data_IF_090356196538
#
_entry.id   IF_090356196538
#
_cell.length_a   1.000
_cell.length_b   1.000
_cell.length_c   1.000
_cell.angle_alpha   90.00
_cell.angle_beta   90.00
_cell.angle_gamma   90.00
#
_symmetry.space_group_name_H-M   'P 1'
#
loop_
_entity.id
_entity.type
_entity.pdbx_description
1 polymer ?
#
# COMPACT_ATOMS: atom_id res chain seq x y z
N UNK A 1 -15.93 -65.00 12.45
CA UNK A 1 -15.26 -64.45 11.72
C UNK A 1 -15.13 -63.28 11.10
N UNK A 2 -16.28 -62.53 10.91
CA UNK A 2 -16.85 -61.25 10.44
C UNK A 2 -16.03 -59.82 11.22
N UNK A 3 -16.22 -59.79 12.69
CA UNK A 3 -16.09 -59.14 13.66
C UNK A 3 -14.57 -58.56 13.79
N UNK A 4 -13.76 -59.72 13.58
CA UNK A 4 -12.06 -59.17 13.28
C UNK A 4 -11.62 -58.72 12.45
N UNK A 5 -12.40 -58.67 11.09
CA UNK A 5 -12.02 -58.69 10.13
C UNK A 5 -12.17 -56.63 9.82
N UNK A 6 -13.19 -56.28 10.51
CA UNK A 6 -13.95 -54.92 9.98
C UNK A 6 -12.95 -54.40 10.96
N UNK A 7 -12.51 -54.71 12.51
CA UNK A 7 -11.41 -54.05 13.09
C UNK A 7 -10.02 -54.23 12.87
N UNK A 8 -9.58 -55.18 11.77
CA UNK A 8 -8.34 -54.60 11.44
C UNK A 8 -8.33 -53.82 10.29
N UNK A 9 -9.59 -53.51 9.68
CA UNK A 9 -9.63 -52.75 8.80
C UNK A 9 -9.63 -50.92 9.38
N UNK A 10 -10.20 -50.93 10.35
CA UNK A 10 -10.09 -49.62 10.65
C UNK A 10 -8.72 -49.68 11.61
N UNK A 11 -8.18 -50.20 11.98
CA UNK A 11 -6.63 -50.34 12.43
C UNK A 11 -5.88 -49.94 11.28
N UNK A 12 -5.84 -50.86 10.39
CA UNK A 12 -4.92 -50.17 9.30
C UNK A 12 -5.19 -48.70 8.79
N UNK A 13 -6.84 -48.60 9.05
CA UNK A 13 -6.83 -46.92 8.59
C UNK A 13 -6.35 -45.87 9.41
N UNK A 14 -6.50 -45.80 10.32
CA UNK A 14 -5.63 -45.67 11.97
C UNK A 14 -4.31 -45.61 12.31
N UNK A 15 -3.80 -46.26 11.64
CA UNK A 15 -1.87 -46.69 11.32
C UNK A 15 -1.88 -46.03 9.84
N UNK A 16 -2.40 -45.77 9.30
CA UNK A 16 -2.26 -45.06 8.31
C UNK A 16 -2.34 -43.41 7.97
N UNK A 17 -3.45 -43.72 8.94
CA UNK A 17 -3.26 -41.81 9.32
C UNK A 17 -2.43 -41.29 10.13
N UNK A 18 -1.92 -41.89 10.90
CA UNK A 18 -0.65 -41.75 12.54
C UNK A 18 0.59 -41.74 11.77
N UNK A 19 0.71 -42.79 10.88
CA UNK A 19 2.30 -42.69 10.41
C UNK A 19 2.47 -41.27 9.03
N UNK A 20 1.23 -40.62 8.39
CA UNK A 20 1.66 -39.79 7.46
C UNK A 20 2.03 -38.39 8.22
N UNK A 21 1.67 -37.87 9.76
CA UNK A 21 1.27 -37.09 10.05
C UNK A 21 3.02 -36.02 10.75
N UNK A 22 3.87 -37.34 11.22
CA UNK A 22 5.47 -36.65 11.33
C UNK A 22 6.12 -36.31 10.29
N UNK A 23 5.94 -36.80 9.00
CA UNK A 23 6.97 -36.64 7.92
C UNK A 23 6.55 -35.39 7.28
N UNK A 24 5.09 -35.11 7.51
CA UNK A 24 4.98 -33.23 6.59
C UNK A 24 5.65 -32.29 7.70
N UNK A 25 5.87 -32.30 8.64
CA UNK A 25 6.36 -31.22 9.75
C UNK A 25 7.96 -30.92 9.13
N UNK A 26 8.82 -32.12 9.03
CA UNK A 26 9.82 -32.17 8.64
C UNK A 26 10.39 -32.05 7.66
N UNK A 27 9.55 -31.63 6.77
CA UNK A 27 9.58 -31.09 5.20
C UNK A 27 9.21 -30.02 5.16
N UNK A 28 7.99 -29.86 5.41
CA UNK A 28 7.83 -28.41 5.82
C UNK A 28 9.35 -27.26 6.62
N UNK A 29 9.89 -27.82 7.55
CA UNK A 29 10.94 -26.99 8.15
C UNK A 29 12.31 -26.99 7.22
N UNK A 30 12.73 -28.18 6.39
CA UNK A 30 14.13 -27.76 5.71
C UNK A 30 13.42 -26.87 4.39
N UNK A 31 12.11 -27.13 3.60
CA UNK A 31 11.76 -26.56 2.62
C UNK A 31 11.51 -25.22 2.66
N UNK A 32 11.49 -24.42 4.08
CA UNK A 32 11.61 -23.16 4.58
C UNK A 32 12.74 -22.83 4.80
N UNK A 33 13.76 -23.10 5.11
CA UNK A 33 14.69 -22.78 5.05
C UNK A 33 16.11 -22.38 4.13
N UNK A 34 15.67 -22.96 3.16
CA UNK A 34 16.44 -23.58 1.83
C UNK A 34 15.95 -22.76 0.87
N UNK A 35 14.32 -21.91 1.19
CA UNK A 35 13.64 -21.27 0.21
C UNK A 35 13.86 -20.16 0.79
N UNK A 36 14.26 -19.39 1.78
CA UNK A 36 14.53 -18.15 2.98
C UNK A 36 16.16 -17.90 2.14
N UNK A 37 16.81 -18.42 1.91
CA UNK A 37 18.14 -18.24 1.60
C UNK A 37 18.78 -17.71 -0.07
N UNK A 38 17.40 -18.01 -1.24
CA UNK A 38 18.35 -18.15 -2.30
C UNK A 38 17.41 -16.73 -3.01
N UNK A 39 16.77 -16.08 -2.71
CA UNK A 39 15.90 -14.63 -3.38
C UNK A 39 15.73 -13.57 -2.55
N UNK A 40 16.33 -12.75 -1.73
CA UNK A 40 16.18 -11.63 -1.57
C UNK A 40 16.65 -10.49 -1.87
N UNK A 41 17.26 -10.41 -2.45
CA UNK A 41 18.46 -8.90 -3.22
C UNK A 41 17.46 -8.80 -4.39
N UNK A 42 16.31 -9.30 -4.94
CA UNK A 42 15.76 -8.76 -6.16
C UNK A 42 14.97 -7.13 -5.98
N UNK A 43 15.64 -6.09 -6.28
CA UNK A 43 14.50 -5.30 -6.76
C UNK A 43 13.88 -5.67 -7.77
N UNK A 44 12.51 -5.90 -7.91
CA UNK A 44 11.59 -6.50 -9.15
C UNK A 44 12.29 -6.01 -10.43
N UNK A 45 13.08 -6.79 -10.91
CA UNK A 45 13.49 -6.54 -12.42
C UNK A 45 11.95 -6.19 -13.93
N UNK A 46 12.06 -5.06 -14.20
CA UNK A 46 11.43 -4.72 -15.51
C UNK A 46 10.61 -6.06 -15.80
N UNK A 47 11.37 -7.06 -16.05
CA UNK A 47 10.52 -8.49 -16.89
C UNK A 47 10.01 -8.82 -15.24
N UNK A 48 9.77 -8.91 -14.55
CA UNK A 48 8.95 -9.15 -13.03
C UNK A 48 7.47 -8.66 -13.55
N UNK A 49 7.07 -7.55 -13.87
CA UNK A 49 5.94 -7.03 -14.51
C UNK A 49 4.84 -7.25 -15.54
N UNK A 50 3.81 -7.63 -15.15
CA UNK A 50 3.07 -7.63 -16.23
C UNK A 50 2.70 -6.24 -17.20
N UNK A 51 3.43 -6.09 -17.86
CA UNK A 51 3.39 -4.77 -18.83
C UNK A 51 1.66 -4.20 -18.96
N UNK A 52 1.64 -3.13 -18.88
CA UNK A 52 0.59 -2.18 -19.12
C UNK A 52 0.50 -1.24 -19.73
N UNK A 53 -0.11 -1.40 -21.16
CA UNK A 53 -0.17 -0.10 -22.44
C UNK A 53 -0.04 1.24 -22.29
N UNK A 54 -1.07 1.27 -20.82
CA UNK A 54 -1.84 2.70 -20.64
C UNK A 54 -2.00 2.89 -19.28
N UNK A 55 -1.86 4.33 -18.39
CA UNK A 55 -3.04 4.29 -17.27
C UNK A 55 -4.76 4.21 -17.19
N UNK A 56 -5.25 3.91 -16.43
CA UNK A 56 -6.86 3.48 -16.73
C UNK A 56 -7.64 4.88 -16.74
N UNK A 57 -6.87 5.75 -16.98
CA UNK A 57 -6.96 7.39 -17.29
C UNK A 57 -5.95 7.78 -18.06
N UNK A 58 -6.35 8.51 -19.10
CA UNK A 58 -6.02 9.35 -20.23
C UNK A 58 -4.86 10.15 -19.30
N UNK A 59 -3.71 10.65 -19.45
CA UNK A 59 -2.46 11.09 -19.39
C UNK A 59 -2.74 12.25 -19.90
N UNK A 60 -3.12 12.76 -21.16
CA UNK A 60 -3.57 13.96 -21.68
C UNK A 60 -4.42 14.65 -21.15
N UNK A 61 -5.73 14.12 -20.78
CA UNK A 61 -6.96 13.95 -20.63
C UNK A 61 -6.78 14.62 -19.07
N UNK A 62 -6.29 14.27 -18.36
CA UNK A 62 -6.13 14.57 -16.86
C UNK A 62 -5.10 16.18 -16.96
N UNK A 63 -4.27 16.25 -17.94
CA UNK A 63 -3.88 17.66 -17.89
C UNK A 63 -4.55 18.78 -19.01
N UNK A 64 -5.73 18.62 -19.63
CA UNK A 64 -6.44 18.96 -20.18
C UNK A 64 -7.38 20.31 -19.58
N UNK A 65 -7.32 21.36 -19.70
CA UNK A 65 -7.90 22.36 -19.33
C UNK A 65 -9.58 23.08 -20.38
N UNK A 66 -10.29 23.47 -19.98
CA UNK A 66 -11.42 23.56 -20.97
C UNK A 66 -10.91 25.39 -21.67
N UNK A 67 -9.86 26.07 -21.13
CA UNK A 67 -9.57 27.12 -21.13
C UNK A 67 -8.53 27.83 -20.76
N UNK A 68 -7.54 28.77 -20.94
CA UNK A 68 -6.59 29.15 -20.10
C UNK A 68 -6.54 29.90 -19.26
N UNK A 69 -7.95 30.29 -18.45
CA UNK A 69 -8.17 30.72 -17.41
C UNK A 69 -8.31 29.50 -16.24
N UNK A 70 -9.03 28.43 -16.79
CA UNK A 70 -8.93 27.14 -15.79
C UNK A 70 -7.67 26.49 -15.73
N UNK A 71 -6.93 26.23 -16.76
CA UNK A 71 -5.39 26.29 -17.33
C UNK A 71 -4.53 26.86 -16.31
N UNK A 72 -4.61 28.48 -15.93
CA UNK A 72 -3.98 29.41 -14.86
C UNK A 72 -4.13 29.12 -13.76
N UNK A 73 -5.70 29.13 -13.48
CA UNK A 73 -6.06 28.45 -12.43
C UNK A 73 -5.47 27.62 -11.64
N UNK A 74 -5.50 26.37 -12.20
CA UNK A 74 -4.61 25.08 -11.88
C UNK A 74 -3.50 25.06 -11.90
N UNK A 75 -2.23 25.89 -12.58
CA UNK A 75 -1.08 26.46 -12.56
C UNK A 75 -0.66 26.99 -11.41
N UNK A 76 -1.76 27.64 -11.07
CA UNK A 76 -1.00 28.22 -10.47
C UNK A 76 -1.70 27.81 -8.78
N UNK A 77 -2.76 27.01 -8.74
CA UNK A 77 -2.76 26.28 -7.31
C UNK A 77 -1.49 25.26 -7.13
N UNK A 78 -1.30 24.53 -8.46
CA UNK A 78 -0.18 23.78 -8.14
C UNK A 78 1.07 24.73 -7.58
N UNK A 79 1.26 25.86 -8.29
CA UNK A 79 2.27 27.02 -7.91
C UNK A 79 2.00 27.58 -6.53
N UNK A 80 1.09 26.92 -5.52
CA UNK A 80 0.66 28.19 -4.67
C UNK A 80 0.82 26.53 -3.40
N UNK A 81 1.04 25.55 -4.03
CA UNK A 81 1.09 24.27 -3.11
C UNK A 81 -0.31 23.99 -2.63
N UNK A 82 -1.04 24.09 -2.78
CA UNK A 82 -2.64 23.48 -2.82
C UNK A 82 -2.84 21.80 -3.27
N UNK A 83 -3.69 21.24 -3.09
CA UNK A 83 -4.08 19.73 -3.49
C UNK A 83 -4.24 19.78 -5.07
N UNK A 84 -4.09 20.74 -5.84
CA UNK A 84 -3.95 21.02 -7.46
C UNK A 84 -2.88 19.78 -8.14
N UNK A 85 -1.90 19.07 -7.21
CA UNK A 85 -1.07 17.89 -8.29
C UNK A 85 -2.09 17.01 -9.28
N UNK A 86 -1.76 17.09 -10.03
CA UNK A 86 -2.84 15.98 -11.68
C UNK A 86 -1.90 14.65 -11.20
N UNK A 87 -1.17 14.64 -11.35
CA UNK A 87 -0.52 13.54 -10.82
C UNK A 87 0.98 13.73 -9.85
N UNK A 88 0.15 12.46 -8.47
CA UNK A 88 1.55 12.45 -7.61
C UNK A 88 2.19 11.29 -7.79
N UNK A 89 3.40 10.69 -7.25
CA UNK A 89 4.31 10.14 -7.66
C UNK A 89 3.48 8.93 -5.82
N UNK A 90 4.24 7.88 -6.27
CA UNK A 90 4.83 6.92 -5.59
C UNK A 90 5.35 7.29 -4.27
N UNK A 91 5.15 6.92 -3.00
CA UNK A 91 5.73 6.82 -1.59
C UNK A 91 5.55 7.68 -0.55
N UNK A 92 4.32 9.16 -1.13
CA UNK A 92 3.83 9.60 -0.17
C UNK A 92 4.94 10.97 0.42
N UNK A 93 6.14 11.19 -0.27
CA UNK A 93 7.34 11.97 0.17
C UNK A 93 6.83 13.08 -0.66
N UNK A 94 5.48 13.97 -0.17
CA UNK A 94 5.56 14.95 -1.28
C UNK A 94 4.82 16.03 -0.26
N UNK A 95 5.14 17.13 0.11
CA UNK A 95 3.76 18.11 0.83
C UNK A 95 3.07 18.59 -0.15
N UNK A 96 1.67 18.02 -0.27
CA UNK A 96 0.56 18.22 -0.24
C UNK A 96 -0.82 18.83 0.33
N UNK A 97 -1.32 19.35 -0.18
CA UNK A 97 -2.71 20.04 1.23
C UNK A 97 -3.65 18.91 1.73
N UNK A 98 -3.01 17.33 1.11
CA UNK A 98 -4.27 16.35 1.21
C UNK A 98 -3.00 14.83 1.80
N UNK A 99 -3.20 13.83 2.59
CA UNK A 99 -2.51 12.95 2.65
C UNK A 99 -2.89 12.39 1.58
N UNK A 100 -1.57 12.43 0.72
CA UNK A 100 -1.70 11.07 -0.26
C UNK A 100 -1.02 9.79 0.17
N UNK A 101 -1.91 8.71 0.40
CA UNK A 101 -1.36 7.46 1.55
C UNK A 101 -0.19 7.23 0.67
N UNK A 102 1.13 6.91 1.15
CA UNK A 102 2.23 5.79 0.72
C UNK A 102 1.66 4.63 -0.36
N UNK A 103 2.41 4.23 -1.53
CA UNK A 103 2.31 2.92 -2.01
C UNK A 103 1.09 3.24 -3.44
N UNK A 104 0.86 4.56 -3.64
CA UNK A 104 0.10 4.62 -4.71
C UNK A 104 0.13 6.07 -5.60
N UNK A 105 -0.15 5.99 -6.67
CA UNK A 105 -0.47 7.19 -7.71
C UNK A 105 -1.63 8.13 -7.60
N UNK A 106 -1.76 9.19 -7.31
CA UNK A 106 -3.04 10.05 -7.23
C UNK A 106 -3.14 10.44 -8.95
N UNK A 107 -4.16 10.14 -9.26
CA UNK A 107 -4.40 10.90 -10.60
C UNK A 107 -5.62 11.52 -10.78
N UNK A 108 -5.49 13.11 -10.81
CA UNK A 108 -6.39 13.79 -10.28
C UNK A 108 -6.57 15.04 -11.93
N UNK A 109 -7.93 15.21 -11.88
CA UNK A 109 -7.91 16.37 -13.42
C UNK A 109 -8.86 17.04 -13.24
N UNK A 110 -9.04 18.22 -14.20
CA UNK A 110 -10.50 19.36 -13.93
C UNK A 110 -11.34 18.62 -14.16
N UNK A 111 -11.91 17.57 -14.35
CA UNK A 111 -12.70 17.21 -15.51
C UNK A 111 -12.59 15.67 -14.71
N UNK A 112 -14.11 15.44 -14.82
CA UNK A 112 -14.63 13.76 -14.96
C UNK A 112 -13.82 12.52 -16.34
N UNK A 113 -12.80 12.09 -15.88
CA UNK A 113 -12.38 11.25 -16.23
C UNK A 113 -12.71 9.85 -16.85
N UNK A 114 -12.70 9.34 -18.13
CA UNK A 114 -13.03 8.10 -18.17
C UNK A 114 -12.18 7.17 -17.37
N UNK A 115 -12.61 6.14 -16.24
CA UNK A 115 -12.10 5.49 -16.09
C UNK A 115 -11.97 4.09 -16.97
N UNK A 116 -10.80 3.37 -17.56
CA UNK A 116 -10.54 1.97 -18.73
C UNK A 116 -10.05 0.99 -17.90
N UNK A 117 -10.35 -0.34 -17.83
CA UNK A 117 -9.44 -1.10 -18.22
C UNK A 117 -8.12 -0.96 -19.28
N UNK A 118 -6.88 -1.05 -18.71
CA UNK A 118 -5.87 -1.08 -19.26
C UNK A 118 -5.20 -2.37 -20.02
N UNK A 119 -5.93 -3.21 -19.64
CA UNK A 119 -5.58 -5.32 -19.48
C UNK A 119 -6.67 -5.80 -19.37
N UNK A 120 -6.82 -6.97 -20.43
CA UNK A 120 -7.67 -7.86 -19.72
C UNK A 120 -6.86 -7.95 -18.15
N UNK A 121 -8.75 -8.39 -17.23
CA UNK A 121 -7.97 -9.13 -15.88
C UNK A 121 -9.48 -9.73 -15.78
N UNK A 122 -9.40 -10.33 -13.97
CA UNK A 122 -10.13 -10.67 -13.03
C UNK A 122 -10.20 -10.07 -12.14
N UNK A 123 -12.00 -9.92 -11.66
CA UNK A 123 -12.19 -9.18 -10.31
C UNK A 123 -11.53 -10.34 -8.78
N UNK A 124 -10.79 -9.55 -8.03
CA UNK A 124 -10.54 -10.36 -6.54
C UNK A 124 -11.01 -10.04 -5.87
N UNK A 125 -11.65 -8.88 -5.38
CA UNK A 125 -12.12 -8.16 -4.93
C UNK A 125 -13.05 -6.51 -4.96
N UNK A 126 -13.91 -6.26 -4.58
CA UNK A 126 -14.44 -4.57 -4.33
C UNK A 126 -14.86 -4.39 -3.14
N UNK A 127 -14.73 -2.78 -2.91
CA UNK A 127 -15.56 -2.20 -1.87
C UNK A 127 -16.25 -1.27 -2.03
N UNK A 128 -17.08 -0.87 -1.16
CA UNK A 128 -17.76 0.60 -1.41
C UNK A 128 -17.07 1.64 0.07
N UNK A 129 -17.24 2.78 -0.08
CA UNK A 129 -16.63 3.15 1.10
C UNK A 129 -18.38 3.95 1.42
N UNK A 130 -18.97 3.87 0.50
CA UNK A 130 -20.47 4.80 0.79
C UNK A 130 -21.04 4.35 -0.74
N UNK A 131 -22.61 3.93 -0.18
CA UNK A 131 -23.62 3.19 -1.54
C UNK A 131 -24.23 4.34 -1.88
N UNK A 132 -23.25 5.84 -1.85
CA UNK A 132 -23.76 6.58 -3.17
C UNK A 132 -24.18 6.75 -4.57
N UNK A 133 -25.42 6.40 -4.98
CA UNK A 133 -25.71 7.20 -6.19
C UNK A 133 -25.44 8.10 -7.21
N UNK A 134 -25.11 8.15 -8.41
CA UNK A 134 -24.42 9.47 -9.19
C UNK A 134 -24.98 9.19 -10.22
N UNK A 135 -24.86 10.22 -10.88
CA UNK A 135 -25.63 10.50 -12.70
C UNK A 135 -23.99 10.81 -13.38
N UNK A 136 -23.42 10.37 -14.11
CA UNK A 136 -22.96 11.03 -14.85
C UNK A 136 -23.08 10.74 -16.37
N UNK A 137 -23.00 11.92 -17.59
CA UNK A 137 -23.30 11.85 -18.67
C UNK A 137 -24.49 10.54 -19.48
N UNK A 138 -25.48 10.96 -18.43
CA UNK A 138 -26.51 9.43 -18.56
C UNK A 138 -26.32 8.32 -18.21
N UNK A 139 -25.04 7.95 -17.45
CA UNK A 139 -24.92 6.22 -16.86
C UNK A 139 -24.81 6.86 -15.22
N UNK A 140 -26.13 5.56 -15.15
CA UNK A 140 -26.44 5.69 -13.52
C UNK A 140 -24.84 4.74 -12.54
N UNK A 141 -24.52 5.46 -11.36
CA UNK A 141 -23.20 5.62 -10.81
C UNK A 141 -23.21 4.20 -9.66
N UNK A 142 -22.15 3.95 -8.79
CA UNK A 142 -22.10 3.81 -7.40
C UNK A 142 -20.99 4.60 -7.19
N UNK A 143 -20.68 5.40 -6.49
CA UNK A 143 -19.13 6.59 -5.91
C UNK A 143 -18.51 5.29 -4.99
N UNK A 144 -17.37 6.44 -4.65
CA UNK A 144 -16.39 5.57 -3.95
C UNK A 144 -15.99 4.20 -3.78
N UNK A 145 -15.98 3.82 -4.93
CA UNK A 145 -16.06 2.47 -5.11
C UNK A 145 -14.12 2.24 -5.05
N UNK A 146 -13.65 1.35 -4.27
CA UNK A 146 -12.50 0.29 -4.65
C UNK A 146 -12.59 -1.09 -5.72
N UNK A 147 -12.18 -1.37 -6.64
CA UNK A 147 -11.43 -2.34 -7.24
C UNK A 147 -10.09 -3.01 -7.38
N UNK A 148 -9.86 -4.40 -6.73
CA UNK A 148 -9.02 -5.22 -6.78
C UNK A 148 -9.04 -6.27 -8.16
N UNK A 149 -8.27 -6.04 -9.18
CA UNK A 149 -8.11 -6.52 -10.24
C UNK A 149 -6.44 -7.34 -10.43
N UNK A 150 -6.80 -8.81 -10.65
CA UNK A 150 -5.70 -9.42 -11.20
C UNK A 150 -5.42 -9.62 -12.82
N UNK A 151 -4.34 -8.97 -13.35
CA UNK A 151 -3.89 -8.79 -14.18
C UNK A 151 -3.26 -9.81 -15.15
N UNK A 152 -2.34 -10.74 -14.31
CA UNK A 152 -1.39 -11.66 -14.61
C UNK A 152 -1.08 -12.53 -13.62
N UNK A 153 -0.10 -13.63 -13.91
CA UNK A 153 0.59 -14.65 -12.79
C UNK A 153 1.43 -13.19 -11.66
N UNK A 154 0.58 -13.59 -10.72
CA UNK A 154 1.15 -12.42 -9.56
C UNK A 154 1.27 -11.17 -9.65
N UNK A 155 0.74 -10.56 -10.77
CA UNK A 155 0.46 -9.14 -10.70
C UNK A 155 -1.13 -8.63 -10.69
N UNK A 156 -1.41 -7.98 -10.15
CA UNK A 156 -2.50 -7.10 -9.72
C UNK A 156 -2.42 -5.75 -9.89
N UNK A 157 -3.75 -4.75 -9.98
CA UNK A 157 -4.00 -3.42 -9.78
C UNK A 157 -5.05 -3.27 -9.25
N UNK A 158 -4.59 -2.13 -8.43
CA UNK A 158 -5.99 -1.69 -8.13
C UNK A 158 -6.40 -0.36 -7.96
N UNK A 159 -7.86 -0.03 -8.26
CA UNK A 159 -8.52 1.25 -8.45
C UNK A 159 -9.07 1.82 -7.49
N UNK A 160 -9.10 2.73 -6.99
CA UNK A 160 -9.20 2.95 -5.86
C UNK A 160 -10.00 5.12 -5.96
N UNK A 161 -11.27 5.13 -5.34
CA UNK A 161 -12.06 6.33 -5.43
C UNK A 161 -12.83 7.00 -6.87
N UNK A 162 -13.08 5.81 -7.35
CA UNK A 162 -13.93 5.79 -9.10
C UNK A 162 -15.46 5.65 -8.49
N UNK A 163 -15.94 6.26 -9.43
CA UNK A 163 -17.95 6.22 -9.62
C UNK A 163 -17.44 4.90 -10.68
N UNK A 164 -17.88 3.66 -10.50
CA UNK A 164 -18.37 2.59 -11.08
C UNK A 164 -19.78 2.16 -11.72
N UNK A 165 -19.83 1.72 -13.25
CA UNK A 165 -21.22 1.81 -13.32
C UNK A 165 -21.79 1.34 -12.76
N UNK A 166 -22.92 1.12 -12.48
CA UNK A 166 -24.05 0.61 -11.85
C UNK A 166 -24.25 -1.10 -12.06
N UNK A 167 -24.14 -0.96 -13.32
CA UNK A 167 -24.29 -2.24 -14.25
C UNK A 167 -23.21 -3.43 -13.78
N UNK A 168 -21.90 -3.00 -13.67
CA UNK A 168 -21.07 -3.66 -13.29
C UNK A 168 -21.03 -3.88 -12.33
N UNK A 169 -21.54 -3.23 -10.55
CA UNK A 169 -21.60 -3.34 -9.39
C UNK A 169 -22.74 -4.50 -9.65
N UNK A 170 -23.71 -4.15 -9.91
CA UNK A 170 -24.39 -5.56 -9.77
C UNK A 170 -24.07 -6.46 -10.47
N UNK A 171 -23.54 -6.79 -11.42
CA UNK A 171 -22.67 -7.70 -12.17
C UNK A 171 -22.04 -8.61 -10.97
N UNK A 172 -21.41 -7.37 -10.33
CA UNK A 172 -20.06 -8.23 -8.92
C UNK A 172 -21.15 -8.72 -8.10
N UNK A 173 -21.83 -8.51 -7.92
CA UNK A 173 -22.85 -8.70 -6.74
C UNK A 173 -23.43 -10.37 -7.06
N UNK A 174 -23.41 -10.37 -8.60
CA UNK A 174 -24.12 -11.75 -8.67
C UNK A 174 -22.64 -12.85 -9.40
N UNK A 175 -21.69 -12.56 -9.90
CA UNK A 175 -20.56 -12.91 -10.34
C UNK A 175 -19.14 -12.24 -9.99
N UNK A 176 -19.01 -12.86 -8.58
CA UNK A 176 -17.72 -12.35 -7.73
C UNK A 176 -16.26 -13.00 -8.55
N UNK A 177 -16.70 -13.51 -9.91
CA UNK A 177 -15.26 -13.86 -10.76
C UNK A 177 -15.38 -13.35 -12.01
N UNK A 178 -15.50 -11.86 -12.06
CA UNK A 178 -16.01 -11.06 -13.24
C UNK A 178 -14.83 -11.32 -14.04
N UNK A 179 -14.81 -10.97 -15.65
CA UNK A 179 -13.87 -11.19 -16.10
C UNK A 179 -14.02 -9.80 -17.05
N UNK A 180 -12.35 -8.88 -16.54
CA UNK A 180 -12.66 -7.87 -17.78
C UNK A 180 -12.09 -7.95 -18.60
N UNK A 181 -12.32 -7.35 -19.97
CA UNK A 181 -11.90 -7.23 -20.98
C UNK A 181 -10.59 -5.65 -21.44
N UNK A 182 -9.65 -5.44 -22.11
CA UNK A 182 -9.23 -4.61 -22.08
C UNK A 182 -9.99 -3.76 -23.02
N UNK A 183 -9.79 -2.21 -22.55
CA UNK A 183 -10.37 -0.67 -22.84
C UNK A 183 -11.63 -0.74 -22.56
N UNK A 184 -11.96 -1.73 -21.60
CA UNK A 184 -13.88 -1.86 -21.05
C UNK A 184 -13.79 -0.64 -20.21
N UNK A 185 -14.93 0.12 -20.21
CA UNK A 185 -15.40 1.31 -19.76
C UNK A 185 -15.67 0.85 -18.19
N UNK A 186 -15.48 1.56 -17.41
CA UNK A 186 -15.78 1.45 -15.78
C UNK A 186 -16.46 1.96 -15.24
N UNK A 187 -16.17 3.10 -15.72
CA UNK A 187 -17.12 4.48 -14.99
C UNK A 187 -16.15 5.71 -15.31
N UNK A 188 -16.03 7.00 -14.03
CA UNK A 188 -15.42 8.02 -14.00
C UNK A 188 -14.28 8.09 -12.96
N UNK A 189 -13.64 9.04 -13.03
CA UNK A 189 -13.11 9.26 -11.88
C UNK A 189 -13.77 10.18 -10.58
N UNK A 190 -13.99 10.10 -9.55
CA UNK A 190 -14.51 11.05 -8.51
C UNK A 190 -14.02 11.35 -7.68
N UNK A 191 -14.44 12.38 -6.64
CA UNK A 191 -14.12 13.09 -5.61
C UNK A 191 -15.09 13.83 -4.59
N UNK A 192 -14.97 13.30 -2.88
CA UNK A 192 -15.73 13.63 -2.51
C UNK A 192 -15.45 15.15 -1.38
N UNK A 193 -14.38 15.78 -1.59
CA UNK A 193 -13.85 17.09 -1.75
C UNK A 193 -12.96 17.72 -2.13
N UNK A 194 -12.34 17.63 -3.21
CA UNK A 194 -11.47 18.19 -3.92
C UNK A 194 -11.39 17.73 -5.44
N UNK A 195 -10.49 18.02 -6.13
CA UNK A 195 -10.11 17.58 -7.83
C UNK A 195 -11.05 16.27 -7.98
N UNK A 196 -11.45 16.04 -9.32
CA UNK A 196 -12.00 14.78 -9.90
C UNK A 196 -10.75 13.32 -9.73
N UNK A 197 -10.54 12.84 -9.05
CA UNK A 197 -9.45 11.78 -9.55
C UNK A 197 -9.63 10.02 -8.80
N UNK A 198 -8.52 9.59 -8.93
CA UNK A 198 -8.58 7.87 -8.78
C UNK A 198 -7.29 7.77 -8.02
N UNK A 199 -6.69 6.83 -7.17
CA UNK A 199 -5.74 6.29 -6.61
C UNK A 199 -5.71 4.77 -7.64
N UNK A 200 -4.62 4.74 -8.21
CA UNK A 200 -3.99 4.00 -8.61
C UNK A 200 -2.03 3.30 -8.13
N UNK A 201 -3.03 1.61 -7.54
CA UNK A 201 -2.14 1.06 -7.03
C UNK A 201 -1.47 -0.35 -8.33
N UNK A 202 -0.29 -0.72 -8.24
CA UNK A 202 0.09 -1.86 -8.98
C UNK A 202 0.73 -2.67 -8.16
N UNK A 203 0.31 -3.96 -8.05
CA UNK A 203 0.91 -4.97 -7.13
C UNK A 203 2.03 -6.41 -8.00
N UNK A 204 2.97 -6.08 -7.17
CA UNK A 204 3.75 -7.49 -7.82
C UNK A 204 4.07 -8.70 -6.44
N UNK A 205 3.41 -9.74 -6.77
CA UNK A 205 3.06 -11.21 -5.65
C UNK A 205 1.89 -10.52 -4.79
N UNK A 206 0.76 -9.75 -5.21
CA UNK A 206 0.32 -9.08 -4.30
C UNK A 206 0.57 -7.95 -3.50
N UNK A 207 2.14 -7.77 -3.48
CA UNK A 207 2.42 -6.77 -2.75
C UNK A 207 2.39 -5.46 -3.40
N UNK A 208 2.26 -3.83 -2.65
CA UNK A 208 2.59 -2.78 -3.47
C UNK A 208 3.88 -2.11 -4.02
N UNK A 209 3.97 -2.04 -5.12
CA UNK A 209 5.40 -1.68 -5.80
C UNK A 209 5.33 -0.70 -6.78
N UNK A 210 6.20 0.36 -7.01
CA UNK A 210 6.49 1.29 -7.64
C UNK A 210 5.84 0.92 -9.28
N UNK A 211 5.12 1.46 -9.64
CA UNK A 211 3.58 1.31 -10.98
C UNK A 211 5.00 1.63 -12.28
N UNK A 212 6.07 2.61 -12.52
CA UNK A 212 6.53 2.98 -13.63
C UNK A 212 6.75 1.89 -14.38
N UNK A 213 7.82 0.90 -13.86
CA UNK A 213 8.32 -0.25 -14.79
C UNK A 213 7.48 -1.07 -15.45
N UNK A 214 6.09 -1.27 -15.02
CA UNK A 214 4.77 -1.52 -15.28
C UNK A 214 4.70 -1.21 -17.07
N UNK A 215 5.18 -0.04 -17.30
CA UNK A 215 4.37 0.76 -19.05
C UNK A 215 5.67 0.59 -19.88
N UNK A 216 4.75 0.40 -21.29
CA UNK A 216 6.66 0.52 -22.16
C UNK A 216 7.02 1.88 -22.21
N UNK A 217 8.41 1.67 -22.49
CA UNK A 217 9.42 3.15 -21.91
C UNK A 217 8.72 4.28 -22.28
N UNK A 218 8.56 4.40 -23.85
CA UNK A 218 7.66 5.45 -24.79
C UNK A 218 6.77 5.88 -24.26
N UNK A 219 5.83 4.98 -22.99
CA UNK A 219 4.77 5.85 -22.15
C UNK A 219 5.59 6.08 -21.10
N UNK A 220 6.34 5.19 -19.68
CA UNK A 220 7.14 5.92 -18.89
C UNK A 220 7.59 7.14 -19.36
N UNK A 221 8.28 7.76 -20.54
CA UNK A 221 8.70 8.92 -20.63
C UNK A 221 7.89 9.89 -20.80
N UNK A 222 6.18 9.64 -21.51
CA UNK A 222 5.51 10.77 -21.54
C UNK A 222 5.10 11.13 -19.79
N UNK A 223 4.39 10.33 -18.78
CA UNK A 223 4.58 10.42 -17.65
C UNK A 223 5.46 11.26 -16.86
N UNK A 224 6.87 11.16 -17.15
CA UNK A 224 7.74 11.55 -16.94
C UNK A 224 7.74 12.71 -17.35
N UNK A 225 7.46 13.35 -18.87
CA UNK A 225 7.22 14.72 -19.13
C UNK A 225 6.33 15.25 -18.26
N UNK A 226 5.09 14.84 -18.37
CA UNK A 226 3.89 15.39 -17.68
C UNK A 226 4.31 16.02 -16.31
N UNK A 227 4.73 14.61 -15.59
CA UNK A 227 5.34 15.64 -14.55
C UNK A 227 6.20 16.93 -14.38
N UNK A 228 7.31 16.52 -15.16
CA UNK A 228 8.40 17.69 -14.70
C UNK A 228 7.68 19.03 -15.13
N UNK A 229 6.56 19.00 -16.24
CA UNK A 229 5.79 19.76 -16.50
C UNK A 229 5.19 20.50 -14.82
N UNK A 230 4.40 20.26 -14.63
CA UNK A 230 3.82 20.18 -12.83
C UNK A 230 5.37 20.74 -12.25
N UNK A 231 6.20 20.13 -12.10
CA UNK A 231 7.50 20.50 -11.19
C UNK A 231 7.86 21.66 -11.75
N UNK A 232 8.48 22.35 -12.65
CA UNK A 232 8.68 23.34 -13.55
C UNK A 232 8.05 24.35 -13.40
N UNK A 233 6.60 24.36 -13.65
CA UNK A 233 5.66 25.20 -12.63
C UNK A 233 5.70 25.70 -11.30
N UNK A 234 5.73 24.64 -10.53
CA UNK A 234 5.60 25.05 -9.66
C UNK A 234 6.98 25.63 -9.10
N UNK A 235 8.12 25.22 -9.78
CA UNK A 235 9.30 26.05 -9.45
C UNK A 235 9.61 27.39 -9.41
N UNK A 236 9.01 27.54 -10.91
CA UNK A 236 8.28 29.27 -11.21
C UNK A 236 7.71 29.83 -10.55
N UNK A 237 6.77 29.40 -9.45
CA UNK A 237 5.74 29.79 -8.47
C UNK A 237 6.25 29.66 -7.53
N UNK A 238 7.37 29.23 -6.61
CA UNK A 238 8.04 29.33 -5.18
C UNK A 238 7.19 28.58 -4.71
N UNK A 239 6.94 27.20 -5.54
CA UNK A 239 6.49 25.89 -4.92
C UNK A 239 7.23 24.91 -4.66
N UNK A 240 7.97 23.75 -3.92
CA UNK A 240 8.62 22.78 -4.52
C UNK A 240 7.67 21.45 -4.74
N UNK A 241 7.64 20.22 -5.58
CA UNK A 241 7.86 19.38 -5.48
C UNK A 241 8.87 18.37 -4.43
N UNK A 242 8.53 18.02 -3.47
CA UNK A 242 9.25 17.42 -2.90
C UNK A 242 9.32 15.70 -3.12
N UNK A 243 8.50 15.26 -4.14
CA UNK A 243 9.01 13.85 -4.89
C UNK A 243 9.47 13.78 -6.12
N UNK A 244 10.03 12.76 -6.36
CA UNK A 244 10.91 12.56 -7.40
C UNK A 244 9.45 11.54 -8.37
N UNK A 245 9.27 11.85 -9.78
CA UNK A 245 8.76 10.60 -10.10
C UNK A 245 9.38 9.12 -10.04
N UNK A 246 10.88 8.99 -9.77
CA UNK A 246 11.82 8.13 -9.91
C UNK A 246 11.65 7.38 -7.90
N UNK A 247 11.02 6.42 -8.11
CA UNK A 247 11.38 5.98 -6.33
C UNK A 247 12.73 5.11 -6.89
N UNK A 248 13.96 5.82 -6.17
CA UNK A 248 14.70 4.94 -5.41
C UNK A 248 15.19 4.50 -4.54
N UNK A 249 14.64 3.28 -3.91
CA UNK A 249 14.78 2.45 -3.00
C UNK A 249 16.56 1.96 -3.24
N UNK A 250 17.13 2.81 -3.81
CA UNK A 250 18.78 2.52 -4.31
C UNK A 250 19.84 3.06 -2.77
N UNK A 251 19.59 2.16 -2.33
CA UNK A 251 21.45 1.76 -1.10
C UNK A 251 21.45 3.39 -0.08
N UNK A 252 21.12 4.56 -0.71
CA UNK A 252 21.30 5.60 0.21
C UNK A 252 20.47 5.67 1.43
N UNK A 253 19.57 4.74 2.11
CA UNK A 253 18.58 5.35 3.34
C UNK A 253 19.01 3.83 4.21
N UNK A 254 19.73 3.13 3.62
CA UNK A 254 20.62 1.73 4.78
C UNK A 254 21.27 2.39 5.70
N UNK A 255 20.62 2.27 7.18
CA UNK A 255 21.43 2.46 8.10
C UNK A 255 21.22 3.86 8.43
N UNK A 256 19.86 4.48 8.02
CA UNK A 256 19.97 6.15 8.09
C UNK A 256 18.27 6.23 8.53
N UNK A 257 17.85 7.03 9.20
CA UNK A 257 15.99 7.54 9.92
C UNK A 257 15.60 7.72 8.42
N UNK A 258 15.92 7.85 7.27
CA UNK A 258 14.98 8.00 6.05
C UNK A 258 14.38 6.82 5.65
N UNK A 259 12.89 7.04 5.52
CA UNK A 259 12.28 6.24 4.77
C UNK A 259 10.75 5.97 5.31
N UNK A 260 10.45 4.82 5.22
CA UNK A 260 8.74 4.68 5.81
C UNK A 260 9.10 3.73 6.82
N UNK A 261 8.04 3.93 7.75
CA UNK A 261 8.01 3.04 8.78
C UNK A 261 6.63 2.71 9.53
N UNK A 262 6.56 1.91 10.18
CA UNK A 262 5.23 0.85 10.58
C UNK A 262 5.60 0.96 11.98
N UNK A 263 4.82 1.27 12.71
CA UNK A 263 4.47 1.12 14.21
C UNK A 263 4.83 -0.77 14.34
N UNK A 264 5.47 -0.33 15.51
CA UNK A 264 5.75 -1.92 16.00
C UNK A 264 5.57 -2.35 17.19
N UNK A 265 6.25 -1.19 18.38
CA UNK A 265 5.37 -1.62 19.86
C UNK A 265 5.69 -0.11 20.27
N UNK A 266 5.55 -0.09 21.33
CA UNK A 266 5.82 0.87 22.40
C UNK A 266 4.63 0.94 23.62
N UNK A 267 4.47 2.21 24.23
CA UNK A 267 3.18 2.43 25.48
C UNK A 267 1.76 2.56 24.63
N UNK A 268 1.72 2.31 23.49
CA UNK A 268 0.19 2.25 23.09
C UNK A 268 -0.06 0.77 22.28
N UNK A 269 -1.39 0.81 23.08
CA UNK A 269 -2.07 -0.14 22.33
C UNK A 269 -2.56 -0.19 21.24
N UNK A 270 -2.20 -0.41 20.10
CA UNK A 270 -2.53 -0.69 18.85
C UNK A 270 -3.66 -1.75 18.90
N UNK A 271 -4.55 -1.77 18.56
CA UNK A 271 -5.49 -2.77 17.98
C UNK A 271 -5.04 -3.77 16.80
N UNK A 272 -4.24 -3.36 16.73
CA UNK A 272 -4.64 -3.76 14.83
C UNK A 272 -3.47 -4.92 14.76
N UNK A 273 -3.07 -5.99 15.92
CA UNK A 273 -2.37 -7.04 15.67
C UNK A 273 -2.20 -8.19 14.43
N UNK A 274 -4.29 -8.09 13.60
CA UNK A 274 -4.38 -8.62 13.05
C UNK A 274 -5.14 -8.20 11.40
N UNK A 275 -4.89 -6.78 11.09
CA UNK A 275 -5.53 -6.09 10.13
C UNK A 275 -4.18 -6.78 8.76
N UNK A 276 -5.27 -7.02 7.88
CA UNK A 276 -4.76 -6.82 6.35
C UNK A 276 -4.59 -5.98 5.86
N UNK A 277 -2.88 -6.38 4.64
CA UNK A 277 -2.08 -4.69 4.41
C UNK A 277 -3.04 -4.26 3.73
N UNK A 278 -4.46 -3.98 3.74
CA UNK A 278 -4.96 -3.15 2.97
C UNK A 278 -5.51 -2.15 4.12
N UNK A 279 -5.33 -2.11 5.32
CA UNK A 279 -5.72 -1.70 6.42
C UNK A 279 -4.28 -1.17 6.92
N UNK A 280 -3.51 -0.58 6.45
CA UNK A 280 -2.44 -0.13 6.87
C UNK A 280 -2.55 1.40 7.43
N UNK A 281 -3.82 1.09 8.56
CA UNK A 281 -3.82 2.29 9.64
C UNK A 281 -3.05 2.19 10.91
N UNK A 282 -1.69 1.89 10.91
CA UNK A 282 -0.80 1.88 11.80
C UNK A 282 -0.63 3.57 11.83
N UNK A 283 0.13 3.87 12.74
CA UNK A 283 0.65 5.12 12.17
C UNK A 283 1.84 5.06 11.58
N UNK A 284 1.86 5.63 10.36
CA UNK A 284 3.21 5.24 9.72
C UNK A 284 4.07 7.03 9.57
N UNK A 285 5.12 6.41 10.06
CA UNK A 285 6.11 7.52 10.18
C UNK A 285 6.97 7.53 8.90
N UNK A 286 6.80 8.37 8.13
CA UNK A 286 7.75 9.01 6.82
C UNK A 286 8.54 9.98 7.18
N UNK A 287 10.02 9.42 6.80
CA UNK A 287 10.93 10.63 6.93
C UNK A 287 11.96 10.58 5.25
N UNK A 288 11.75 11.57 4.69
CA UNK A 288 12.48 12.24 3.49
C UNK A 288 13.69 13.02 3.79
N UNK A 289 14.31 12.55 3.23
CA UNK A 289 16.03 13.24 3.10
C UNK A 289 16.42 14.41 2.28
N UNK A 290 16.56 15.25 2.71
CA UNK A 290 16.67 16.64 1.79
C UNK A 290 16.85 16.53 0.09
N UNK A 291 18.42 15.42 0.51
CA UNK A 291 18.67 15.04 -1.22
C UNK A 291 17.83 14.52 -2.37
N UNK A 292 16.39 14.02 -1.55
CA UNK A 292 15.78 13.76 -2.34
C UNK A 292 14.54 14.92 -2.88
N UNK A 293 14.86 15.99 -2.23
CA UNK A 293 13.86 17.40 -2.85
C UNK A 293 14.70 18.21 -3.46
N UNK A 294 13.90 19.30 -3.67
CA UNK A 294 14.46 20.94 -4.30
C UNK A 294 15.39 21.57 -3.32
N UNK A 295 16.71 21.25 -3.17
CA UNK A 295 17.52 21.93 -2.34
C UNK A 295 17.37 23.16 -2.55
N UNK A 296 17.34 24.25 -3.48
CA UNK A 296 17.17 25.23 -3.49
C UNK A 296 16.23 26.18 -2.86
N UNK A 297 15.28 25.47 -2.06
CA UNK A 297 14.44 25.99 -2.25
C UNK A 297 12.68 25.10 -1.07
N UNK A 298 13.54 23.66 -0.58
CA UNK A 298 12.77 23.41 0.10
C UNK A 298 12.51 23.62 1.48
N UNK A 299 13.10 24.59 2.12
CA UNK A 299 12.90 25.66 2.68
C UNK A 299 12.29 26.89 3.41
N UNK A 300 11.62 26.79 1.72
CA UNK A 300 11.06 28.35 1.35
C UNK A 300 9.08 28.31 1.65
N UNK A 301 8.88 28.78 2.14
CA UNK A 301 7.44 28.62 2.31
C UNK A 301 6.91 29.71 1.03
N UNK A 302 5.53 29.04 1.01
CA UNK A 302 5.26 29.78 -0.90
C UNK A 302 4.72 31.03 -0.76
N UNK A 303 3.77 30.90 0.63
CA UNK A 303 2.79 32.28 1.24
C UNK A 303 3.38 33.49 1.76
N UNK A 304 4.37 33.10 2.57
CA UNK A 304 5.15 33.79 3.44
C UNK A 304 6.30 33.53 3.56
N UNK A 305 7.11 34.31 3.07
CA UNK A 305 8.66 34.79 2.86
C UNK A 305 9.16 34.51 4.45
N UNK A 306 8.52 35.16 5.43
CA UNK A 306 8.98 35.29 6.94
C UNK A 306 9.43 34.22 7.79
N UNK A 307 8.72 33.26 6.92
CA UNK A 307 8.57 31.99 7.62
C UNK A 307 9.39 30.60 6.96
N UNK A 308 10.25 31.06 6.07
CA UNK A 308 11.60 30.52 5.72
C UNK A 308 12.45 30.13 6.17
N UNK A 309 12.61 28.46 6.36
CA UNK A 309 13.41 28.28 7.76
C UNK A 309 15.11 28.34 6.68
N UNK A 310 15.74 27.22 7.81
CA UNK A 310 17.71 27.71 7.27
C UNK A 310 17.85 26.49 6.29
N UNK A 311 18.69 27.19 5.65
CA UNK A 311 19.29 25.95 4.24
C UNK A 311 19.79 24.55 4.74
N UNK A 312 20.40 24.93 6.33
CA UNK A 312 20.38 23.22 7.34
C UNK A 312 19.46 22.13 7.55
N UNK A 313 18.18 22.69 7.21
CA UNK A 313 17.22 21.39 7.61
C UNK A 313 17.20 20.09 6.52
N UNK A 314 17.14 18.92 7.44
CA UNK A 314 18.21 17.96 6.66
C UNK A 314 16.62 16.86 6.06
N UNK A 315 15.46 17.38 6.50
CA UNK A 315 14.33 16.42 5.38
C UNK A 315 13.40 16.54 6.20
N UNK A 316 11.88 16.24 5.69
CA UNK A 316 11.04 16.21 6.24
C UNK A 316 10.18 14.84 7.28
N UNK A 317 9.82 15.13 8.67
CA UNK A 317 8.73 14.17 9.39
C UNK A 317 7.38 14.33 9.00
N UNK A 318 6.78 13.18 8.43
CA UNK A 318 5.36 12.94 8.24
C UNK A 318 4.61 11.89 9.09
N UNK A 319 4.20 12.22 10.17
CA UNK A 319 3.88 11.38 11.60
C UNK A 319 2.12 11.26 11.19
N UNK A 320 1.32 10.31 10.44
CA UNK A 320 -0.20 10.38 10.05
C UNK A 320 -0.49 9.03 10.75
N UNK A 321 -1.15 8.57 11.00
CA UNK A 321 -1.93 7.21 11.11
C UNK A 321 -3.56 7.15 11.71
N UNK A 322 -4.59 6.42 10.81
CA UNK A 322 -5.33 5.78 11.23
C UNK A 322 -6.55 6.25 12.63
N UNK A 323 -7.26 5.51 13.10
CA UNK A 323 -7.77 5.64 14.51
C UNK A 323 -6.68 5.75 15.83
N UNK A 324 -6.53 6.39 15.91
CA UNK A 324 -5.48 7.47 17.36
C UNK A 324 -5.86 6.10 18.12
N UNK A 325 -4.99 5.86 18.60
CA UNK A 325 -4.69 5.08 20.32
C UNK A 325 -5.26 6.56 20.85
N UNK A 326 -5.95 6.30 21.87
CA UNK A 326 -6.29 7.62 22.85
C UNK A 326 -5.81 8.43 23.34
N UNK A 327 -4.28 8.17 23.43
CA UNK A 327 -2.99 9.17 24.13
C UNK A 327 -1.61 8.88 22.87
N UNK A 328 -2.09 9.28 21.53
CA UNK A 328 -1.19 9.44 20.78
C UNK A 328 -1.26 10.55 20.26
N UNK A 329 -0.58 11.75 20.31
CA UNK A 329 -0.67 12.90 19.93
C UNK A 329 0.27 12.97 18.43
N UNK A 330 -0.31 12.68 17.20
CA UNK A 330 -0.06 12.82 16.26
C UNK A 330 0.87 14.09 15.93
N UNK A 331 2.48 14.13 15.09
CA UNK A 331 3.16 15.34 15.35
C UNK A 331 2.81 15.90 14.00
N UNK A 332 2.24 15.28 12.79
CA UNK A 332 1.94 15.49 11.98
C UNK A 332 2.98 15.94 10.49
N UNK A 333 2.73 16.86 9.51
CA UNK A 333 3.65 17.68 9.05
C UNK A 333 4.63 18.49 9.98
N UNK A 334 6.02 17.73 9.98
CA UNK A 334 6.95 18.98 10.30
C UNK A 334 8.53 18.86 9.54
N UNK A 335 8.93 19.92 9.33
CA UNK A 335 10.70 20.02 8.99
C UNK A 335 11.57 20.09 9.84
N UNK A 336 12.62 18.73 9.56
CA UNK A 336 13.46 18.44 10.16
C UNK A 336 14.47 19.02 10.40
N UNK A 337 15.38 19.53 11.54
CA UNK A 337 16.81 20.23 11.69
C UNK A 337 17.85 19.08 12.76
N UNK A 338 18.84 18.76 12.21
CA UNK A 338 19.46 17.73 13.22
C UNK A 338 20.40 18.56 13.98
N UNK A 339 20.32 18.82 14.92
CA UNK A 339 21.03 19.56 16.18
C UNK A 339 22.02 18.80 16.90
N UNK A 340 21.64 17.64 17.12
CA UNK A 340 22.25 16.45 17.83
C UNK A 340 22.74 15.24 17.25
N UNK A 341 23.90 14.41 16.78
CA UNK A 341 24.16 13.21 16.66
C UNK A 341 24.47 12.58 15.02
N UNK A 342 23.81 11.90 14.89
CA UNK A 342 24.02 11.62 13.03
C UNK A 342 22.51 10.81 12.46
N UNK A 343 22.34 10.30 11.38
CA UNK A 343 21.89 9.81 10.86
C UNK A 343 21.16 8.39 11.44
N UNK A 344 21.41 7.68 12.22
CA UNK A 344 21.35 6.63 13.10
C UNK A 344 20.71 7.12 14.64
N UNK A 345 21.58 8.17 15.05
CA UNK A 345 20.90 8.77 16.53
C UNK A 345 21.30 9.72 16.72
N UNK A 346 19.92 10.61 17.31
CA UNK A 346 20.32 11.77 17.65
C UNK A 346 19.03 12.82 18.11
N UNK A 347 19.38 14.06 18.04
CA UNK A 347 18.00 14.96 18.29
C UNK A 347 17.67 15.71 17.11
N UNK A 348 16.35 15.40 16.62
CA UNK A 348 16.13 16.17 15.80
C UNK A 348 14.95 17.76 16.60
N UNK A 349 15.02 18.58 15.85
CA UNK A 349 14.41 19.79 15.79
C UNK A 349 13.41 19.74 14.60
N UNK A 350 11.81 19.91 15.41
CA UNK A 350 10.65 19.88 14.10
C UNK A 350 10.29 21.17 13.98
N UNK A 351 10.01 21.52 12.97
CA UNK A 351 8.92 22.68 12.80
C UNK A 351 7.74 22.85 12.10
N UNK A 352 6.82 23.36 12.44
CA UNK A 352 5.64 23.21 11.01
C UNK A 352 5.39 24.14 10.49
N UNK A 353 5.43 24.81 9.36
CA UNK A 353 4.90 25.68 8.25
C UNK A 353 3.99 25.65 7.16
N UNK A 354 2.78 25.03 7.46
CA UNK A 354 1.96 25.14 6.57
C UNK A 354 0.46 24.36 6.77
N UNK A 355 0.29 23.97 8.10
CA UNK A 355 -1.02 23.40 8.43
C UNK A 355 -1.22 23.52 10.01
N UNK A 356 -2.27 24.75 9.84
CA UNK A 356 -3.06 24.87 10.92
C UNK A 356 -2.94 24.71 12.44
N UNK A 357 -3.52 24.42 13.57
CA UNK A 357 -3.13 24.61 14.67
C UNK A 357 -2.27 24.54 15.16
N UNK A 358 -0.71 24.23 14.58
CA UNK A 358 0.50 23.56 14.58
C UNK A 358 1.31 25.04 14.41
N UNK A 359 0.73 26.24 14.06
CA UNK A 359 1.58 27.32 13.62
C UNK A 359 2.62 27.82 13.98
N UNK A 360 4.15 27.60 14.12
CA UNK A 360 5.35 27.80 14.98
C UNK A 360 5.71 26.79 16.45
N UNK A 361 4.97 25.96 16.11
CA UNK A 361 5.26 25.30 17.15
C UNK A 361 6.99 24.55 17.01
N UNK A 362 7.66 24.50 17.95
CA UNK A 362 8.93 23.87 18.22
C UNK A 362 8.85 22.85 18.76
N UNK A 363 9.02 21.25 18.57
CA UNK A 363 9.56 20.13 19.21
C UNK A 363 10.48 19.70 18.93
N UNK A 364 10.88 18.67 19.93
CA UNK A 364 12.28 18.04 19.51
C UNK A 364 11.83 16.53 19.52
N UNK A 365 12.64 15.69 18.85
CA UNK A 365 12.32 14.13 18.68
C UNK A 365 13.92 13.29 19.18
N UNK A 366 14.00 12.36 20.15
CA UNK A 366 14.92 12.20 20.46
C UNK A 366 14.75 10.49 19.35
N UNK A 367 15.81 10.44 18.59
CA UNK A 367 15.35 9.13 18.15
C UNK A 367 17.22 8.40 18.04
N UNK A 368 16.67 6.64 17.78
CA UNK A 368 17.61 6.39 17.88
C UNK A 368 17.47 4.89 16.41
N UNK A 369 18.17 4.42 16.18
CA UNK A 369 18.69 3.36 15.19
C UNK A 369 19.09 1.75 15.56
N UNK A 370 18.39 0.81 15.75
CA UNK A 370 18.13 -0.68 16.31
C UNK A 370 18.66 -1.56 14.47
N UNK A 371 19.92 -1.54 14.00
CA UNK A 371 20.21 -2.31 12.83
C UNK A 371 20.42 -3.85 12.83
N UNK A 372 18.92 -4.37 13.17
CA UNK A 372 19.29 -5.97 13.82
C UNK A 372 19.73 -6.80 12.84
N UNK A 373 19.48 -6.86 11.43
CA UNK A 373 20.41 -7.54 10.72
C UNK A 373 21.43 -6.85 9.45
N UNK A 374 22.00 -7.44 8.51
CA UNK A 374 22.10 -7.08 7.85
C UNK A 374 20.88 -6.14 6.55
N UNK A 375 20.01 -6.55 6.87
CA UNK A 375 18.82 -6.19 5.64
C UNK A 375 18.34 -4.83 6.10
N UNK A 376 17.98 -3.70 5.50
CA UNK A 376 17.33 -2.45 5.87
C UNK A 376 16.33 -2.43 6.58
N UNK A 377 15.22 -4.06 5.81
CA UNK A 377 14.17 -4.07 6.39
C UNK A 377 13.77 -4.67 8.07
N UNK A 378 15.12 -4.85 8.52
CA UNK A 378 14.67 -5.74 10.19
C UNK A 378 15.10 -4.47 10.82
N UNK A 379 15.30 -3.35 10.59
CA UNK A 379 16.04 -2.03 11.03
C UNK A 379 14.43 -1.66 11.46
N UNK A 380 15.07 -0.98 13.37
CA UNK A 380 13.89 -0.79 13.83
C UNK A 380 14.47 1.32 14.36
N UNK A 381 13.43 1.72 14.42
CA UNK A 381 13.62 3.10 14.76
C UNK A 381 12.70 3.63 16.10
N UNK A 382 13.59 3.66 17.01
CA UNK A 382 12.75 3.69 18.27
C UNK A 382 12.90 6.07 18.40
N UNK A 383 11.84 6.15 18.65
CA UNK A 383 11.83 8.02 18.69
C UNK A 383 10.92 8.01 19.69
N UNK A 384 11.08 9.72 20.32
CA UNK A 384 10.41 9.81 21.54
C UNK A 384 10.25 11.61 21.19
N UNK A 385 8.93 12.33 21.59
CA UNK A 385 8.68 13.75 21.18
C UNK A 385 9.10 14.41 22.27
N UNK A 386 9.16 15.82 22.46
CA UNK A 386 9.75 16.31 23.55
C UNK A 386 9.38 17.71 23.36
N UNK A 387 9.09 18.46 24.77
CA UNK A 387 8.67 20.28 24.23
C UNK A 387 10.06 21.25 24.51
N UNK A 388 10.94 20.40 24.96
CA UNK A 388 12.21 21.36 25.28
C UNK A 388 13.58 20.01 24.62
N UNK A 389 14.52 21.18 24.26
CA UNK A 389 15.45 20.15 23.76
C UNK A 389 16.55 19.76 25.25
N UNK A 390 16.44 20.11 26.28
CA UNK A 390 16.97 19.86 27.70
C UNK A 390 16.19 18.16 28.00
N UNK A 391 14.90 18.17 27.58
CA UNK A 391 14.33 17.15 27.94
C UNK A 391 14.99 16.12 26.69
N UNK A 392 14.82 16.25 25.61
CA UNK A 392 15.16 15.43 24.53
C UNK A 392 17.03 14.77 24.65
N UNK A 393 17.41 15.49 25.25
CA UNK A 393 18.90 15.41 25.35
C UNK A 393 19.14 14.74 26.87
N UNK A 394 18.24 14.53 27.57
CA UNK A 394 18.36 13.43 28.88
C UNK A 394 17.99 12.26 28.75
N UNK A 395 17.34 11.88 26.99
CA UNK A 395 17.23 10.55 26.91
C UNK A 395 16.00 10.03 26.57
N UNK A 396 15.97 8.82 26.40
CA UNK A 396 14.20 8.36 26.49
C UNK A 396 13.68 7.87 27.74
N UNK A 397 12.22 8.06 28.15
CA UNK A 397 11.63 8.44 29.10
C UNK A 397 10.90 6.88 29.19
N UNK A 398 10.72 6.24 28.72
CA UNK A 398 9.89 4.67 29.01
C UNK A 398 8.62 4.81 28.02
N UNK A 399 8.39 6.38 27.49
CA UNK A 399 7.02 6.47 26.81
C UNK A 399 7.41 6.46 25.23
N UNK A 400 9.20 5.75 24.66
CA UNK A 400 9.57 6.43 23.44
C UNK A 400 8.53 5.09 22.23
N UNK A 401 8.64 5.17 20.98
CA UNK A 401 7.84 4.36 20.23
C UNK A 401 8.97 3.41 18.87
N UNK A 402 8.72 2.74 18.61
CA UNK A 402 9.21 1.76 17.99
C UNK A 402 8.66 1.51 16.65
N UNK A 403 9.07 1.68 15.78
CA UNK A 403 9.00 1.27 14.18
C UNK A 403 9.83 0.80 13.82
N UNK A 404 8.92 -0.62 13.15
CA UNK A 404 10.35 -1.36 12.13
C UNK A 404 9.87 -0.57 10.71
N UNK A 405 11.07 -1.07 9.92
CA UNK A 405 11.12 -0.39 8.39
C UNK A 405 9.96 -0.98 7.87
N UNK A 406 9.25 -0.10 6.98
CA UNK A 406 7.92 -0.54 6.20
C UNK A 406 8.85 -0.61 5.10
N UNK A 407 9.48 -1.78 4.23
CA UNK A 407 9.37 -2.47 3.36
C UNK A 407 8.07 -3.17 2.68
N UNK A 408 7.74 -3.10 1.75
CA UNK A 408 6.25 -4.26 1.25
C UNK A 408 7.27 -5.43 1.27
N UNK A 409 7.26 -6.17 2.82
CA UNK A 409 8.02 -7.64 3.04
C UNK A 409 7.47 -8.18 2.46
N UNK A 410 7.86 -9.04 2.15
CA UNK A 410 8.08 -10.41 1.39
C UNK A 410 7.05 -11.55 1.99
N UNK A 411 5.67 -11.19 2.65
CA UNK A 411 5.23 -12.36 3.11
C UNK A 411 4.05 -12.56 1.74
N UNK A 412 4.00 -13.72 1.17
CA UNK A 412 2.84 -13.83 0.97
C UNK A 412 1.87 -14.24 1.22
N UNK A 413 0.49 -13.19 0.97
CA UNK A 413 -0.68 -13.49 1.66
C UNK A 413 -1.39 -14.78 1.74
N UNK A 414 -0.98 -15.31 3.26
CA UNK A 414 -0.87 -16.64 3.85
C UNK A 414 -1.95 -17.42 2.36
N UNK A 415 -0.82 -17.81 1.77
CA UNK A 415 -1.42 -18.68 0.38
C UNK A 415 -2.63 -19.58 0.29
N UNK A 416 -3.63 -17.70 -0.11
CA UNK A 416 -5.14 -18.46 -0.28
C UNK A 416 -5.45 -19.55 -1.14
N UNK A 417 -4.30 -19.96 -2.32
CA UNK A 417 -4.33 -21.05 -2.63
C UNK A 417 -3.96 -22.65 -2.03
N UNK A 418 -2.84 -22.66 -0.76
CA UNK A 418 -2.70 -23.63 0.16
C UNK A 418 -3.63 -23.56 0.85
N UNK A 419 -4.37 -22.88 1.08
CA UNK A 419 -5.46 -22.69 2.38
C UNK A 419 -6.94 -23.20 1.51
N UNK A 420 -6.84 -23.29 0.26
CA UNK A 420 -8.08 -23.83 -0.56
C UNK A 420 -7.54 -24.81 -0.96
N UNK A 421 -6.03 -25.54 -1.25
CA UNK A 421 -6.17 -26.69 -1.34
C UNK A 421 -6.18 -27.96 0.02
N UNK A 422 -5.67 -27.19 0.94
CA UNK A 422 -6.19 -27.76 2.32
C UNK A 422 -7.23 -28.08 2.32
N UNK A 423 -8.39 -27.06 2.46
CA UNK A 423 -10.17 -27.30 2.50
C UNK A 423 -10.23 -28.38 1.09
N UNK A 424 -9.65 -28.13 0.07
CA UNK A 424 -10.25 -29.00 -0.98
C UNK A 424 -9.91 -30.21 -0.49
N UNK A 425 -8.80 -30.57 -0.19
CA UNK A 425 -7.98 -32.05 0.34
C UNK A 425 -8.99 -32.64 1.94
N UNK A 426 -9.37 -31.57 2.82
CA UNK A 426 -10.10 -31.96 3.91
C UNK A 426 -11.52 -32.07 3.44
N UNK A 427 -12.03 -31.56 2.64
CA UNK A 427 -13.70 -31.58 1.90
C UNK A 427 -13.86 -32.70 1.04
N UNK A 428 -12.79 -32.72 0.05
CA UNK A 428 -13.36 -33.76 -0.89
C UNK A 428 -12.74 -35.17 -0.28
N UNK A 429 -11.66 -35.25 0.68
CA UNK A 429 -11.39 -36.32 1.56
C UNK A 429 -12.90 -37.03 2.35
N UNK A 430 -13.31 -36.34 3.38
CA UNK A 430 -14.33 -36.67 3.73
C UNK A 430 -15.47 -37.06 2.78
N UNK A 431 -15.52 -36.31 1.79
CA UNK A 431 -16.80 -36.99 0.86
C UNK A 431 -16.33 -37.78 0.29
N UNK A 432 -15.30 -38.30 -0.08
CA UNK A 432 -14.82 -39.35 -0.91
C UNK A 432 -14.97 -40.47 0.23
N UNK A 433 -15.19 -40.43 1.75
CA UNK A 433 -14.98 -41.39 2.62
C UNK A 433 -15.99 -41.66 2.78
N UNK A 434 -17.19 -40.91 2.90
CA UNK A 434 -18.57 -40.97 3.17
C UNK A 434 -19.50 -42.03 2.03
N UNK A 435 -18.79 -41.39 0.92
CA UNK A 435 -19.24 -42.17 -0.28
C UNK A 435 -19.09 -43.77 -0.09
N UNK A 436 -17.34 -43.60 0.19
CA UNK A 436 -16.78 -44.95 0.26
C UNK A 436 -18.06 -45.60 1.19
N UNK A 437 -17.55 -45.09 2.52
CA UNK A 437 -18.37 -45.82 3.23
C UNK A 437 -20.56 -46.29 3.26
N UNK A 438 -20.77 -45.38 2.66
CA UNK A 438 -22.41 -45.38 1.91
C UNK A 438 -22.37 -46.83 1.14
N UNK A 439 -21.45 -46.64 0.44
CA UNK A 439 -21.31 -47.73 -0.74
C UNK A 439 -21.14 -49.06 -0.46
N UNK A 440 -20.31 -49.07 0.94
CA UNK A 440 -20.11 -50.16 1.47
C UNK A 440 -21.07 -50.57 1.99
N UNK A 441 -21.58 -49.69 3.15
CA UNK A 441 -23.10 -50.19 3.99
C UNK A 441 -24.31 -50.54 2.84
N UNK A 442 -24.38 -49.82 1.60
CA UNK A 442 -25.78 -50.31 0.76
C UNK A 442 -25.05 -52.02 -0.38
N UNK A 443 -23.98 -52.21 -0.31
CA UNK A 443 -23.83 -53.22 -0.79
C UNK A 443 -23.60 -54.61 0.05
N UNK A 444 -23.21 -54.23 1.44
CA UNK A 444 -23.61 -55.14 2.75
C UNK A 444 -24.88 -55.36 3.15
N UNK A 445 -25.91 -54.56 2.59
CA UNK A 445 -27.23 -54.89 2.95
C UNK A 445 -27.71 -55.02 1.78
N UNK A 446 -27.07 -55.18 0.28
CA UNK A 446 -27.84 -55.77 -1.02
C UNK A 446 -27.34 -57.53 -0.56
N UNK A 447 -26.66 -57.38 0.05
CA UNK A 447 -25.64 -58.91 0.21
C UNK A 447 -26.61 -59.76 1.17
N UNK A 448 -27.16 -59.09 1.98
CA UNK A 448 -28.19 -59.59 3.23
C UNK A 448 -29.22 -59.94 2.78
N UNK A 449 -29.77 -59.14 1.81
CA UNK A 449 -31.18 -59.15 1.52
C UNK A 449 -31.51 -60.70 0.45
N UNK A 450 -30.34 -60.97 -0.71
CA UNK A 450 -29.75 -61.89 -1.00
C UNK A 450 -29.92 -62.83 -0.66
N UNK A 451 -29.73 -63.55 0.73
CA UNK A 451 -29.49 -64.40 1.98
C UNK A 451 -30.58 -64.85 2.20
N UNK A 452 -31.81 -64.14 2.62
CA UNK A 452 -33.36 -64.49 2.48
C UNK A 452 -34.02 -65.47 1.99
#
# INVERSE_FOLDING_TARGET
MRKKKLISYIYVILITTLCFTPSVQLIDTKINSEIQEQNINHIPDADDYQKLPYLPVDIDEVFWADNLTKQKEHLNLIGNGTDAWMLTPWGGCFVSGHTEGANKWYIKGERKQIVKMPIAGRLVDYTIENETKVNYNGFDMIAAVRVFIEIGKDCAIVMDHMALLESLHNEFLVNRHYRFIKDQFLGYTESHSGPEGISFYYLLNYRFVYPLPAFPQAYQEKIIDYFDLQVEKAKISGVWPESEMYYPLDKSEANTLWGIWQYDSGPYNSYFENTRLDDLRGSILTLVNRERTNLETFHKDPYNKTKDLSDDMIGILFDYGGDEPADYVQKGYTFLEQIEGDLTQGVLELRCLWYGDYDNETIYAKFDMDLKSNKIEDDLLTIEYFDTLIEAQAGFTGNEITYARLFPEKRPPWNYEVIRYIIYFIVGGVVLITVIITTVILLVRRRKKKKV
#
